data_IF_694542335735
#
_entry.id   IF_694542335735
#
_cell.length_a   1.000
_cell.length_b   1.000
_cell.length_c   1.000
_cell.angle_alpha   90.00
_cell.angle_beta   90.00
_cell.angle_gamma   90.00
#
_symmetry.space_group_name_H-M   'P 1'
#
loop_
_entity.id
_entity.type
_entity.pdbx_description
1 polymer ?
#
# COMPACT_ATOMS: atom_id res chain seq x y z
N UNK A 1 -15.69 7.93 36.05
CA UNK A 1 -14.73 7.04 35.96
C UNK A 1 -14.04 6.75 37.09
N UNK A 2 -13.67 5.30 36.97
CA UNK A 2 -12.67 5.15 37.89
C UNK A 2 -10.98 5.43 37.64
N UNK A 3 -10.05 5.72 38.22
CA UNK A 3 -8.77 5.77 37.96
C UNK A 3 -8.45 4.21 37.50
N UNK A 4 -7.31 4.34 36.60
CA UNK A 4 -6.79 3.14 36.17
C UNK A 4 -5.78 2.80 37.24
N UNK A 5 -6.17 1.97 38.12
CA UNK A 5 -5.34 1.36 39.32
C UNK A 5 -3.90 0.62 38.42
N UNK A 6 -3.05 1.36 38.53
CA UNK A 6 -1.50 1.16 37.91
C UNK A 6 -1.15 -0.31 38.89
N UNK A 7 -1.02 -1.44 38.31
CA UNK A 7 -0.09 -2.28 38.84
C UNK A 7 1.27 -2.87 38.33
N UNK A 8 2.20 -3.01 38.76
CA UNK A 8 3.41 -3.39 39.01
C UNK A 8 2.96 -4.58 37.74
N UNK A 9 4.31 -5.17 36.97
CA UNK A 9 4.59 -5.74 36.06
C UNK A 9 4.13 -7.38 36.76
N UNK A 10 4.46 -7.86 38.46
CA UNK A 10 4.95 -8.49 39.00
C UNK A 10 3.56 -9.20 39.49
N UNK A 11 2.64 -7.81 39.95
CA UNK A 11 1.48 -7.87 40.53
C UNK A 11 0.33 -8.27 39.28
N UNK A 12 0.71 -7.48 37.63
CA UNK A 12 -0.45 -7.97 36.80
C UNK A 12 0.12 -9.49 35.97
N UNK A 13 0.90 -9.81 36.33
CA UNK A 13 1.28 -11.30 36.23
C UNK A 13 0.61 -11.90 37.00
N UNK A 14 1.31 -12.09 38.39
CA UNK A 14 0.48 -12.49 39.73
C UNK A 14 -1.23 -12.67 39.40
N UNK A 15 -1.66 -11.61 38.84
CA UNK A 15 -3.03 -11.72 39.11
C UNK A 15 -3.94 -12.28 37.41
N UNK A 16 -2.92 -12.67 36.36
CA UNK A 16 -3.08 -13.43 35.35
C UNK A 16 -3.27 -14.87 35.72
N UNK A 17 -2.52 -15.07 36.77
CA UNK A 17 -2.67 -17.08 36.72
C UNK A 17 -3.51 -17.04 38.26
N UNK A 18 -4.09 -15.87 38.58
CA UNK A 18 -5.59 -16.03 39.50
C UNK A 18 -5.34 -16.90 40.99
N UNK A 19 -4.14 -16.26 41.76
CA UNK A 19 -3.82 -16.75 42.98
C UNK A 19 -4.65 -15.96 43.90
N UNK A 20 -4.70 -16.79 45.21
CA UNK A 20 -5.57 -16.52 46.56
C UNK A 20 -6.16 -14.78 46.42
N UNK A 21 -8.16 -14.51 46.46
CA UNK A 21 -8.07 -13.30 46.90
C UNK A 21 -8.61 -11.89 46.19
N UNK A 22 -8.23 -12.37 44.60
CA UNK A 22 -8.86 -11.49 43.52
C UNK A 22 -10.13 -11.64 42.83
N UNK A 23 -10.69 -10.60 42.44
CA UNK A 23 -11.94 -10.61 41.60
C UNK A 23 -12.20 -11.33 39.96
N UNK A 24 -12.88 -11.86 39.60
CA UNK A 24 -13.09 -12.24 38.41
C UNK A 24 -12.77 -10.88 37.16
N UNK A 25 -13.32 -9.80 38.08
CA UNK A 25 -13.12 -8.77 37.38
C UNK A 25 -11.70 -8.32 37.24
N UNK A 26 -10.77 -8.23 37.75
CA UNK A 26 -9.40 -8.30 37.81
C UNK A 26 -8.74 -9.29 37.45
N UNK A 27 -8.72 -10.74 37.34
CA UNK A 27 -8.32 -11.82 36.34
C UNK A 27 -8.19 -11.65 35.07
N UNK A 28 -9.64 -10.92 34.25
CA UNK A 28 -10.10 -10.99 33.34
C UNK A 28 -9.05 -9.96 32.50
N UNK A 29 -8.90 -8.66 33.50
CA UNK A 29 -8.22 -7.44 32.82
C UNK A 29 -6.82 -7.91 32.35
N UNK A 30 -5.97 -8.45 33.60
CA UNK A 30 -4.46 -9.02 33.62
C UNK A 30 -4.36 -9.93 32.96
N UNK A 31 -5.33 -11.15 32.77
CA UNK A 31 -5.26 -11.84 31.31
C UNK A 31 -5.34 -11.31 30.04
N UNK A 32 -6.38 -10.23 30.13
CA UNK A 32 -6.44 -9.46 28.34
C UNK A 32 -5.07 -8.73 28.05
N UNK A 33 -4.75 -8.10 29.47
CA UNK A 33 -2.88 -7.55 28.88
C UNK A 33 -2.02 -8.50 28.39
N UNK A 34 -1.61 -9.60 29.08
CA UNK A 34 -1.00 -10.99 28.66
C UNK A 34 -1.50 -11.38 27.60
N UNK A 35 -2.62 -11.74 27.12
CA UNK A 35 -3.03 -12.35 25.84
C UNK A 35 -2.48 -10.82 24.53
N UNK A 36 -2.52 -9.64 24.86
CA UNK A 36 -1.92 -8.66 24.06
C UNK A 36 -0.27 -8.85 23.79
N UNK A 37 0.15 -9.39 24.57
CA UNK A 37 1.72 -8.82 24.25
C UNK A 37 1.88 -10.61 23.61
N UNK A 38 1.14 -11.70 23.44
CA UNK A 38 0.99 -12.92 22.91
C UNK A 38 2.35 -13.77 23.82
N UNK A 39 2.03 -13.51 25.07
CA UNK A 39 2.78 -14.34 26.07
C UNK A 39 2.00 -14.98 27.03
N UNK A 40 2.24 -15.89 27.95
CA UNK A 40 1.58 -16.94 28.98
C UNK A 40 1.81 -16.40 30.20
N UNK A 41 1.53 -15.81 31.39
CA UNK A 41 1.61 -15.95 32.60
C UNK A 41 2.35 -17.66 33.58
N UNK A 42 3.24 -17.47 33.77
CA UNK A 42 3.91 -18.24 34.74
C UNK A 42 4.54 -17.83 36.25
N UNK A 43 3.79 -18.55 36.52
CA UNK A 43 4.52 -18.47 38.17
C UNK A 43 6.07 -19.77 37.87
N UNK A 44 7.00 -19.21 39.01
CA UNK A 44 8.48 -20.23 39.18
C UNK A 44 8.17 -19.93 40.78
N UNK A 45 7.88 -21.62 41.26
CA UNK A 45 8.15 -21.52 42.78
C UNK A 45 9.63 -22.28 43.02
N UNK A 46 10.50 -21.37 43.99
CA UNK A 46 11.70 -22.54 44.58
C UNK A 46 11.59 -22.99 45.60
N UNK A 47 12.23 -24.53 45.85
CA UNK A 47 11.92 -24.99 47.21
C UNK A 47 13.22 -25.07 47.76
N UNK A 48 13.25 -25.54 49.29
CA UNK A 48 14.00 -26.14 49.90
C UNK A 48 14.61 -27.77 49.73
N UNK A 49 15.37 -27.76 49.28
CA UNK A 49 15.73 -29.55 49.26
C UNK A 49 15.33 -30.07 50.44
N UNK A 50 15.93 -29.88 51.40
CA UNK A 50 15.81 -30.60 52.22
C UNK A 50 14.89 -30.43 53.37
N UNK A 51 14.03 -29.20 53.44
CA UNK A 51 12.32 -28.83 54.16
C UNK A 51 11.41 -28.81 53.14
N UNK A 52 11.36 -28.99 52.09
CA UNK A 52 9.80 -28.91 51.33
C UNK A 52 9.22 -27.34 51.35
N UNK A 53 10.16 -26.77 51.86
CA UNK A 53 9.51 -25.74 52.15
C UNK A 53 9.37 -24.48 50.95
N UNK A 54 8.18 -23.89 50.65
CA UNK A 54 8.67 -22.85 49.69
C UNK A 54 9.27 -21.37 49.94
N UNK A 55 10.98 -21.17 49.44
CA UNK A 55 11.59 -20.24 48.99
C UNK A 55 11.24 -19.05 49.14
N UNK A 56 10.81 -18.74 47.62
CA UNK A 56 10.35 -17.74 46.74
C UNK A 56 9.12 -18.09 45.57
N UNK A 57 8.97 -17.35 45.30
CA UNK A 57 7.64 -17.02 43.89
C UNK A 57 8.49 -15.81 43.11
N UNK A 58 8.26 -16.55 41.74
CA UNK A 58 8.95 -15.35 40.70
C UNK A 58 7.70 -15.09 39.50
N UNK A 59 7.17 -14.12 39.26
CA UNK A 59 5.94 -14.47 38.46
C UNK A 59 6.75 -13.27 37.15
N UNK A 60 6.26 -14.32 35.80
CA UNK A 60 6.86 -13.79 34.73
C UNK A 60 6.02 -14.39 33.93
N UNK A 61 6.55 -13.11 32.11
CA UNK A 61 5.68 -13.48 31.18
C UNK A 61 6.58 -14.55 30.13
N UNK A 62 6.25 -15.57 29.61
CA UNK A 62 7.11 -16.03 28.79
C UNK A 62 6.32 -16.29 27.43
N UNK A 63 6.80 -15.95 26.26
CA UNK A 63 5.76 -16.16 24.86
C UNK A 63 5.67 -17.76 24.56
N UNK A 64 4.81 -18.01 24.21
CA UNK A 64 3.71 -18.89 23.77
C UNK A 64 4.51 -20.05 23.07
N UNK A 65 5.96 -19.75 22.01
CA UNK A 65 6.49 -20.53 21.72
C UNK A 65 7.25 -21.15 22.76
N UNK A 66 7.77 -20.64 23.57
CA UNK A 66 8.77 -20.99 24.29
C UNK A 66 8.08 -21.27 25.27
N UNK A 67 6.82 -21.45 26.18
CA UNK A 67 6.06 -22.24 26.67
C UNK A 67 5.32 -23.62 26.08
N UNK A 68 5.19 -23.26 24.73
CA UNK A 68 4.98 -24.62 24.30
C UNK A 68 7.01 -25.99 24.06
N UNK A 69 7.71 -24.74 23.91
CA UNK A 69 9.16 -25.19 24.10
C UNK A 69 9.45 -25.66 25.79
N UNK A 70 8.78 -25.13 26.71
CA UNK A 70 8.98 -25.57 27.89
C UNK A 70 8.68 -26.96 28.20
N UNK A 71 6.96 -27.01 27.92
CA UNK A 71 6.53 -27.57 28.54
C UNK A 71 6.76 -29.23 27.46
N UNK A 72 7.26 -29.37 26.22
CA UNK A 72 7.96 -30.35 25.96
C UNK A 72 9.76 -30.86 26.19
N UNK A 73 9.75 -30.27 27.13
CA UNK A 73 11.24 -30.56 27.54
C UNK A 73 10.90 -31.04 29.16
N UNK A 74 9.99 -30.60 29.46
CA UNK A 74 9.78 -30.74 30.93
C UNK A 74 8.91 -31.78 31.36
N UNK A 75 8.37 -33.39 31.97
CA UNK A 75 7.35 -33.90 32.23
C UNK A 75 6.96 -33.22 33.26
N UNK A 76 5.50 -32.59 33.19
CA UNK A 76 5.07 -31.87 33.87
C UNK A 76 3.75 -32.62 34.29
N UNK A 77 3.37 -33.45 35.55
CA UNK A 77 2.35 -33.69 36.19
C UNK A 77 1.30 -32.59 36.67
N UNK A 78 -0.12 -33.36 36.07
CA UNK A 78 -1.31 -32.18 36.11
C UNK A 78 -1.02 -31.23 35.25
N UNK A 79 -0.66 -30.83 34.51
CA UNK A 79 -0.16 -28.98 33.92
C UNK A 79 0.03 -28.30 35.12
N UNK A 80 0.95 -28.93 36.38
CA UNK A 80 1.35 -27.93 37.24
C UNK A 80 2.64 -27.96 37.93
N UNK A 81 2.98 -29.39 38.09
CA UNK A 81 4.31 -29.23 38.66
C UNK A 81 5.64 -30.82 37.74
N UNK A 82 6.74 -30.66 37.91
CA UNK A 82 7.45 -30.95 37.21
C UNK A 82 8.52 -31.74 38.29
N UNK A 83 9.14 -32.90 38.25
CA UNK A 83 9.99 -33.39 38.90
C UNK A 83 11.17 -33.34 38.52
N UNK A 84 11.68 -32.41 38.10
CA UNK A 84 13.26 -32.48 37.63
C UNK A 84 14.25 -31.74 37.93
N UNK A 85 13.27 -30.58 39.24
CA UNK A 85 14.34 -29.40 39.55
C UNK A 85 13.09 -29.36 41.07
N UNK A 86 14.39 -28.69 42.15
CA UNK A 86 13.61 -28.29 43.16
C UNK A 86 12.94 -26.95 43.01
N UNK A 87 12.11 -27.01 42.12
CA UNK A 87 11.11 -25.77 41.81
C UNK A 87 9.66 -26.43 40.79
N UNK A 88 9.04 -25.05 41.08
CA UNK A 88 7.72 -25.56 40.74
C UNK A 88 7.01 -24.78 39.43
N UNK A 89 6.99 -24.56 37.99
CA UNK A 89 6.34 -23.85 37.24
C UNK A 89 5.03 -24.29 37.03
N UNK A 90 3.79 -22.90 37.38
CA UNK A 90 2.97 -23.55 37.34
C UNK A 90 2.09 -22.22 36.10
N UNK A 91 1.51 -22.51 35.18
CA UNK A 91 1.05 -21.82 34.34
C UNK A 91 -0.75 -21.55 34.76
N UNK A 92 -1.06 -20.70 34.59
CA UNK A 92 -2.70 -20.44 34.10
C UNK A 92 -3.49 -21.41 34.39
N UNK A 93 -4.35 -22.35 34.48
CA UNK A 93 -5.32 -23.01 34.35
C UNK A 93 -6.16 -22.86 33.29
N UNK A 94 -6.38 -23.37 32.09
CA UNK A 94 -7.17 -23.56 31.20
C UNK A 94 -9.03 -23.37 31.89
N UNK A 95 -8.92 -22.49 32.62
CA UNK A 95 -10.28 -22.61 33.17
C UNK A 95 -11.57 -22.04 31.42
N UNK A 96 -11.86 -23.03 30.71
CA UNK A 96 -12.68 -22.52 29.70
C UNK A 96 -13.32 -21.06 29.92
N UNK A 97 -12.87 -19.88 29.89
CA UNK A 97 -13.44 -19.00 29.48
C UNK A 97 -13.74 -19.20 27.90
N UNK A 98 -14.92 -19.72 27.65
CA UNK A 98 -15.73 -19.50 26.15
C UNK A 98 -15.30 -18.09 25.54
N UNK A 99 -14.78 -18.39 24.46
CA UNK A 99 -14.77 -17.06 23.56
C UNK A 99 -15.97 -16.44 23.85
N UNK A 100 -15.79 -14.92 24.14
CA UNK A 100 -16.77 -14.28 24.43
C UNK A 100 -16.01 -14.28 22.81
N UNK A 101 -17.26 -14.79 21.87
CA UNK A 101 -17.37 -13.91 20.39
C UNK A 101 -18.35 -12.74 20.82
N UNK A 102 -17.11 -11.83 20.70
CA UNK A 102 -17.14 -10.40 20.23
C UNK A 102 -16.18 -10.28 18.56
N UNK A 103 -16.89 -10.08 17.57
CA UNK A 103 -16.59 -9.74 16.59
C UNK A 103 -15.57 -8.75 16.53
N UNK A 104 -14.46 -8.88 16.87
CA UNK A 104 -13.09 -8.15 16.67
C UNK A 104 -12.25 -9.50 15.76
N UNK A 105 -12.36 -8.10 14.29
CA UNK A 105 -11.33 -8.19 13.23
C UNK A 105 -10.04 -8.98 13.87
N UNK A 106 -9.61 -10.18 13.91
CA UNK A 106 -8.17 -9.95 14.45
C UNK A 106 -7.14 -9.28 13.86
N UNK A 107 -6.96 -8.22 13.82
CA UNK A 107 -5.17 -7.74 13.90
C UNK A 107 -4.41 -8.01 14.33
N UNK A 108 -3.35 -8.28 14.17
CA UNK A 108 -2.37 -8.69 14.82
C UNK A 108 -2.07 -7.94 16.07
N UNK A 109 -1.82 -8.14 17.44
CA UNK A 109 -1.13 -7.70 18.44
C UNK A 109 -0.22 -6.73 18.21
N UNK A 110 0.77 -7.68 17.34
CA UNK A 110 1.98 -6.62 17.28
C UNK A 110 1.90 -5.72 16.14
N UNK A 111 1.21 -5.39 15.03
CA UNK A 111 0.67 -4.39 14.35
C UNK A 111 -0.07 -3.42 14.85
N UNK A 112 -1.54 -3.98 16.00
CA UNK A 112 -1.82 -2.43 16.83
C UNK A 112 -0.38 -2.06 17.82
N UNK A 113 0.26 -2.93 18.16
CA UNK A 113 1.40 -2.09 18.88
C UNK A 113 2.51 -1.12 18.16
N UNK A 114 2.96 -1.70 16.97
CA UNK A 114 3.25 -0.90 16.27
C UNK A 114 3.16 0.34 15.77
N UNK A 115 1.23 0.61 15.82
CA UNK A 115 0.68 1.45 15.33
C UNK A 115 0.52 2.47 16.28
N UNK A 116 0.20 1.87 17.50
CA UNK A 116 -0.06 2.43 19.17
C UNK A 116 1.75 3.65 19.32
N UNK A 117 2.47 2.89 19.28
CA UNK A 117 4.20 2.99 19.27
C UNK A 117 4.57 3.87 18.55
N UNK A 118 4.10 4.13 17.52
CA UNK A 118 4.61 4.94 16.39
C UNK A 118 4.31 6.39 16.41
N UNK A 119 4.40 7.21 15.49
CA UNK A 119 3.77 8.96 15.12
C UNK A 119 3.01 8.81 14.90
N UNK A 120 2.03 7.83 14.80
CA UNK A 120 0.51 8.27 14.22
C UNK A 120 -0.59 6.69 14.86
N UNK A 121 -0.49 7.12 16.22
CA UNK A 121 -1.36 6.26 16.99
C UNK A 121 -2.84 6.01 16.88
N UNK A 122 -3.22 6.71 16.39
CA UNK A 122 -4.64 7.12 15.87
C UNK A 122 -5.22 6.48 14.82
N UNK A 123 -3.73 6.37 13.69
CA UNK A 123 -4.39 5.36 12.50
C UNK A 123 -5.35 4.60 12.39
N UNK A 124 -5.21 3.19 12.97
CA UNK A 124 -6.57 2.35 13.29
C UNK A 124 -7.58 2.75 13.59
N UNK A 125 -7.96 3.51 14.26
CA UNK A 125 -8.64 4.81 15.25
C UNK A 125 -9.95 5.39 13.70
N UNK A 126 -9.01 6.17 13.06
CA UNK A 126 -9.77 7.02 11.87
C UNK A 126 -9.61 6.23 10.80
N UNK A 127 -9.15 5.07 10.40
CA UNK A 127 -9.47 4.56 9.35
C UNK A 127 -10.61 3.17 9.30
N UNK A 128 -10.92 2.52 10.65
CA UNK A 128 -11.70 1.57 10.94
C UNK A 128 -11.01 0.55 11.06
N UNK A 129 -11.79 -0.48 11.26
CA UNK A 129 -11.42 -1.89 11.16
C UNK A 129 -11.12 -2.50 10.31
N UNK A 130 -9.78 -3.13 10.59
CA UNK A 130 -9.07 -3.90 9.64
C UNK A 130 -9.59 -5.78 9.64
N UNK A 131 -9.02 -6.16 8.56
CA UNK A 131 -8.94 -7.55 8.41
C UNK A 131 -7.89 -8.12 7.68
N UNK A 132 -7.34 -9.22 7.97
CA UNK A 132 -6.17 -9.75 7.32
C UNK A 132 -6.91 -10.11 5.81
N UNK A 133 -6.48 -10.35 4.82
CA UNK A 133 -6.98 -10.72 3.80
C UNK A 133 -7.65 -12.33 3.17
N UNK A 134 -8.40 -12.74 3.40
CA UNK A 134 -9.72 -13.91 3.58
C UNK A 134 -9.25 -14.70 1.80
N UNK A 135 -10.10 -15.93 1.41
CA UNK A 135 -9.67 -16.84 0.46
C UNK A 135 -10.08 -16.63 -0.52
N UNK A 136 -11.65 -15.67 0.11
CA UNK A 136 -12.83 -15.04 -1.13
C UNK A 136 -12.07 -14.29 -1.66
N UNK A 137 -11.78 -13.15 -1.51
CA UNK A 137 -11.00 -11.56 -1.60
C UNK A 137 -9.87 -12.41 -2.74
N UNK A 138 -8.92 -13.15 -2.37
CA UNK A 138 -7.63 -13.82 -2.63
C UNK A 138 -8.53 -14.71 -4.58
N UNK A 139 -9.38 -15.51 -4.05
CA UNK A 139 -10.14 -15.93 -5.50
C UNK A 139 -10.58 -14.93 -6.43
N UNK A 140 -11.56 -13.81 -5.77
CA UNK A 140 -11.24 -13.19 -6.92
C UNK A 140 -10.54 -12.04 -7.56
N UNK A 141 -9.40 -11.90 -6.61
CA UNK A 141 -8.18 -11.24 -6.86
C UNK A 141 -7.56 -12.07 -8.18
N UNK A 142 -7.43 -13.24 -8.72
CA UNK A 142 -6.84 -13.72 -9.36
C UNK A 142 -8.38 -14.82 -10.72
N UNK A 143 -8.96 -14.24 -10.69
CA UNK A 143 -10.41 -13.68 -11.20
C UNK A 143 -9.39 -13.99 -13.03
N UNK A 144 -9.61 -14.24 -13.58
CA UNK A 144 -9.49 -14.13 -15.30
C UNK A 144 -10.24 -12.95 -15.30
N UNK A 145 -9.56 -11.99 -15.85
CA UNK A 145 -9.73 -10.70 -16.17
C UNK A 145 -9.76 -10.72 -17.71
N UNK A 146 -9.56 -11.36 -18.31
CA UNK A 146 -9.76 -11.12 -19.87
C UNK A 146 -11.12 -11.61 -20.06
N UNK A 147 -12.31 -11.98 -19.32
CA UNK A 147 -13.54 -12.15 -19.45
C UNK A 147 -14.25 -11.06 -19.14
N UNK A 148 -13.59 -10.05 -18.28
CA UNK A 148 -14.15 -9.18 -17.59
C UNK A 148 -13.23 -8.25 -17.44
N UNK A 149 -12.72 -7.33 -18.00
CA UNK A 149 -11.13 -5.95 -17.79
C UNK A 149 -11.50 -5.07 -17.07
N UNK A 150 -12.82 -4.58 -16.99
CA UNK A 150 -13.78 -3.57 -16.58
C UNK A 150 -13.37 -3.85 -14.75
N UNK A 151 -13.29 -5.23 -14.29
CA UNK A 151 -13.31 -5.28 -12.82
C UNK A 151 -11.56 -5.42 -12.24
N UNK A 152 -10.96 -4.88 -13.03
CA UNK A 152 -9.96 -4.54 -12.59
C UNK A 152 -9.75 -3.31 -11.83
N UNK A 153 -10.64 -2.52 -12.34
CA UNK A 153 -10.67 -1.44 -11.98
C UNK A 153 -11.10 -1.29 -10.22
N UNK A 154 -11.33 -2.21 -9.94
CA UNK A 154 -12.21 -2.61 -8.58
C UNK A 154 -10.81 -2.56 -7.24
N UNK A 155 -9.94 -3.11 -7.98
CA UNK A 155 -8.43 -3.53 -7.44
C UNK A 155 -8.12 -2.48 -6.65
N UNK A 156 -7.31 -1.35 -7.45
CA UNK A 156 -6.68 0.05 -6.17
C UNK A 156 -7.22 0.61 -5.56
N UNK A 157 -8.87 0.55 -5.58
CA UNK A 157 -9.94 1.20 -4.66
C UNK A 157 -9.38 0.07 -3.51
N UNK A 158 -9.36 -0.85 -3.27
CA UNK A 158 -9.57 -1.87 -2.16
C UNK A 158 -8.05 -2.01 -1.74
N UNK A 159 -7.08 -1.94 -2.37
CA UNK A 159 -5.47 -1.69 -1.85
C UNK A 159 -5.10 -0.44 -1.09
N UNK A 160 -5.84 0.86 -1.53
CA UNK A 160 -5.65 2.35 -0.97
C UNK A 160 -6.16 2.43 0.38
N UNK A 161 -5.53 2.52 1.26
CA UNK A 161 -5.59 2.34 2.98
C UNK A 161 -5.00 0.90 3.39
N UNK A 162 -4.53 -0.14 2.88
CA UNK A 162 -4.30 -1.62 2.80
C UNK A 162 -2.60 -1.12 4.03
N UNK A 163 -2.72 -1.94 5.06
CA UNK A 163 -1.47 -2.22 5.51
C UNK A 163 -0.73 -3.52 5.38
N UNK A 164 0.39 -3.15 5.25
CA UNK A 164 1.10 -4.59 4.94
C UNK A 164 1.89 -4.74 6.04
N UNK A 165 2.77 -5.49 6.53
CA UNK A 165 2.94 -5.95 7.76
C UNK A 165 4.16 -7.07 7.90
N UNK A 166 5.48 -7.01 7.91
CA UNK A 166 6.07 -7.78 8.06
C UNK A 166 7.63 -7.30 9.21
N UNK A 167 8.41 -6.95 8.72
CA UNK A 167 9.57 -6.75 9.51
C UNK A 167 9.27 -5.16 9.55
N UNK A 168 8.86 -4.33 8.66
CA UNK A 168 8.41 -3.04 8.60
C UNK A 168 6.97 -2.98 9.07
N UNK A 169 6.46 -1.74 8.95
CA UNK A 169 4.55 -1.96 8.62
C UNK A 169 4.48 -1.10 7.79
N UNK A 170 3.88 -0.95 6.39
CA UNK A 170 3.41 0.08 6.00
C UNK A 170 2.17 0.28 5.17
N UNK A 171 1.56 1.60 5.57
CA UNK A 171 -0.02 2.46 4.48
C UNK A 171 0.53 2.22 3.01
N UNK A 172 -0.19 1.53 2.81
CA UNK A 172 -0.57 2.18 1.40
C UNK A 172 -1.36 3.51 0.61
N UNK A 173 -0.97 4.33 -0.11
CA UNK A 173 -1.59 5.90 -0.68
C UNK A 173 -1.93 5.62 -1.51
N UNK A 174 -0.87 5.12 -2.08
CA UNK A 174 -1.42 5.53 -4.02
C UNK A 174 -0.78 3.98 -4.02
N UNK A 175 -1.76 3.02 -5.05
CA UNK A 175 -0.99 2.32 -5.83
C UNK A 175 -1.72 2.16 -7.48
N UNK A 176 -1.33 1.30 -8.41
CA UNK A 176 -1.82 0.99 -9.70
C UNK A 176 -1.23 -0.38 -10.08
N UNK A 177 -2.48 -1.15 -10.60
CA UNK A 177 -2.59 -2.08 -11.85
C UNK A 177 -2.28 -2.30 -12.88
N UNK A 178 -2.07 -3.31 -13.36
CA UNK A 178 -1.52 -3.71 -14.57
C UNK A 178 -1.89 -5.51 -14.77
N UNK A 179 -2.57 -6.01 -16.06
CA UNK A 179 -2.79 -7.27 -16.54
C UNK A 179 -1.28 -7.90 -16.63
N UNK A 180 -1.39 -9.17 -16.25
CA UNK A 180 0.02 -10.24 -16.80
C UNK A 180 -0.59 -10.69 -18.43
N UNK A 181 -2.01 -10.05 -18.96
CA UNK A 181 -2.48 -10.48 -20.42
C UNK A 181 -2.25 -9.03 -21.12
N UNK A 182 -1.48 -9.66 -22.21
CA UNK A 182 -1.13 -7.95 -23.41
C UNK A 182 -2.16 -8.12 -23.86
N UNK A 183 -3.34 -9.04 -23.92
CA UNK A 183 -5.04 -8.83 -24.92
C UNK A 183 -5.53 -7.86 -23.85
N UNK A 184 -5.58 -7.92 -22.36
CA UNK A 184 -6.28 -6.98 -21.54
C UNK A 184 -5.36 -5.83 -21.15
N UNK A 185 -3.75 -5.64 -20.88
CA UNK A 185 -2.72 -4.15 -20.77
C UNK A 185 -1.96 -4.24 -21.50
N UNK A 186 -1.33 -3.77 -22.45
CA UNK A 186 0.03 -3.32 -23.34
C UNK A 186 0.91 -3.43 -22.53
N UNK A 187 0.66 -3.07 -21.15
CA UNK A 187 2.03 -2.66 -20.51
C UNK A 187 2.38 -3.85 -19.42
N UNK A 188 1.60 -5.33 -19.78
CA UNK A 188 1.70 -6.13 -19.05
C UNK A 188 3.43 -7.03 -19.05
N UNK A 189 3.80 -7.65 -17.91
CA UNK A 189 4.75 -7.76 -17.17
C UNK A 189 5.59 -9.09 -17.95
N UNK A 190 6.97 -8.75 -18.80
CA UNK A 190 7.54 -9.65 -19.40
C UNK A 190 7.75 -10.90 -19.36
N UNK A 191 8.13 -11.02 -17.69
CA UNK A 191 8.74 -11.69 -16.85
C UNK A 191 7.42 -12.02 -15.85
N UNK A 192 7.06 -13.63 -15.74
CA UNK A 192 6.59 -14.30 -14.53
C UNK A 192 7.43 -13.94 -13.04
N UNK A 193 8.15 -12.81 -12.86
CA UNK A 193 8.77 -12.68 -11.92
C UNK A 193 7.59 -12.40 -10.68
N UNK A 194 6.50 -11.88 -10.45
CA UNK A 194 5.45 -11.64 -9.58
C UNK A 194 4.37 -12.49 -9.18
N UNK A 195 4.46 -13.87 -10.03
CA UNK A 195 3.78 -14.57 -9.88
C UNK A 195 3.86 -15.35 -8.88
N UNK A 196 2.49 -15.42 -8.11
CA UNK A 196 2.96 -16.09 -6.28
C UNK A 196 3.08 -17.52 -6.33
N UNK A 197 3.91 -18.01 -5.54
CA UNK A 197 4.35 -19.37 -5.33
C UNK A 197 4.15 -20.17 -4.31
N UNK A 198 4.60 -21.30 -4.34
CA UNK A 198 4.01 -22.38 -2.67
C UNK A 198 5.18 -21.64 -1.69
N UNK A 199 5.82 -20.95 -1.71
CA UNK A 199 6.19 -20.46 -0.92
C UNK A 199 6.07 -19.12 -0.37
N UNK A 200 4.94 -18.51 -1.20
CA UNK A 200 4.31 -16.97 -0.74
C UNK A 200 3.39 -17.63 0.47
N UNK A 201 3.14 -16.54 1.71
CA UNK A 201 2.03 -16.29 2.74
C UNK A 201 0.40 -17.25 2.20
N UNK A 202 -0.09 -16.70 0.65
CA UNK A 202 -1.09 -17.04 0.56
C UNK A 202 -0.66 -17.74 -0.60
N UNK A 203 0.04 -18.91 -0.28
CA UNK A 203 0.68 -20.40 -1.37
C UNK A 203 -0.11 -20.10 -2.76
N UNK A 204 0.39 -19.57 -3.82
CA UNK A 204 0.05 -19.61 -4.89
C UNK A 204 -1.23 -18.60 -5.21
N UNK A 205 -2.06 -18.23 -4.31
CA UNK A 205 -2.64 -17.07 -4.56
C UNK A 205 -1.95 -15.45 -4.78
N UNK A 206 -1.19 -15.24 -3.66
CA UNK A 206 -0.90 -14.25 -3.75
C UNK A 206 0.60 -13.59 -3.66
N UNK A 207 1.94 -12.63 -4.11
CA UNK A 207 2.55 -12.66 -3.67
C UNK A 207 2.81 -10.70 -3.33
N UNK A 208 3.84 -10.99 -2.62
CA UNK A 208 4.09 -9.35 -1.68
C UNK A 208 5.13 -9.26 -1.39
N UNK A 209 6.31 -8.87 -2.56
CA UNK A 209 7.76 -8.72 -1.59
C UNK A 209 8.01 -7.48 -3.03
N UNK A 210 9.11 -7.01 -2.68
CA UNK A 210 10.16 -6.16 -3.88
C UNK A 210 10.78 -7.10 -4.53
N UNK A 211 10.99 -6.03 -6.65
CA UNK A 211 11.31 -6.70 -7.29
C UNK A 211 12.65 -5.50 -7.56
N UNK A 212 13.80 -5.72 -8.22
CA UNK A 212 14.67 -5.41 -8.88
C UNK A 212 14.09 -4.84 -10.75
N UNK A 213 12.97 -3.83 -11.18
CA UNK A 213 12.70 -3.66 -12.40
C UNK A 213 13.57 -2.57 -12.83
N UNK A 214 13.60 -2.58 -13.89
CA UNK A 214 13.96 -1.25 -14.89
C UNK A 214 12.50 -0.88 -16.04
N UNK A 215 12.63 0.62 -15.82
CA UNK A 215 11.55 1.31 -16.24
C UNK A 215 12.12 1.84 -18.29
N UNK A 216 12.88 0.84 -18.50
CA UNK A 216 13.90 1.61 -19.70
C UNK A 216 14.86 2.49 -19.02
N UNK A 217 15.03 2.69 -17.83
CA UNK A 217 16.38 3.46 -16.94
C UNK A 217 16.67 2.75 -15.74
N UNK A 218 17.70 2.97 -14.53
CA UNK A 218 18.19 2.26 -14.22
C UNK A 218 17.28 2.03 -13.10
N UNK A 219 17.49 0.38 -12.74
CA UNK A 219 16.78 -0.92 -11.85
C UNK A 219 16.70 0.05 -10.28
N UNK A 220 15.20 -0.13 -10.53
CA UNK A 220 14.15 0.20 -9.10
C UNK A 220 14.06 -0.41 -8.01
N UNK A 221 14.27 -0.83 -7.07
CA UNK A 221 13.57 -1.68 -5.85
C UNK A 221 12.20 -1.30 -6.00
N UNK A 222 10.94 -2.07 -6.85
CA UNK A 222 9.68 -1.79 -6.59
C UNK A 222 9.01 -2.64 -5.63
N UNK A 223 7.82 -2.30 -4.88
CA UNK A 223 7.25 -2.77 -3.77
C UNK A 223 6.06 -3.24 -4.72
N UNK A 224 5.73 -4.82 -4.85
CA UNK A 224 4.79 -5.14 -5.65
C UNK A 224 3.58 -6.06 -5.38
N UNK A 225 2.89 -5.72 -5.39
CA UNK A 225 1.75 -6.97 -5.21
C UNK A 225 1.23 -8.05 -5.84
N UNK A 226 1.65 -8.93 -6.57
CA UNK A 226 1.71 -9.97 -7.46
C UNK A 226 0.23 -10.55 -7.18
N UNK A 227 -0.63 -11.17 -8.31
CA UNK A 227 -1.60 -12.68 -8.19
C UNK A 227 -1.32 -13.25 -9.84
N UNK A 228 -2.23 -14.44 -9.55
CA UNK A 228 -1.73 -14.87 -11.23
C UNK A 228 -2.02 -14.04 -12.46
N UNK A 229 -2.77 -13.50 -12.48
CA UNK A 229 -3.48 -12.51 -13.60
C UNK A 229 -3.28 -10.76 -13.67
N UNK A 230 -2.84 -10.37 -12.53
CA UNK A 230 -2.61 -8.96 -12.16
C UNK A 230 -1.38 -8.51 -11.41
N UNK A 231 -0.99 -7.62 -11.26
CA UNK A 231 -0.27 -7.01 -10.03
C UNK A 231 -0.67 -5.61 -10.30
N UNK A 232 -0.37 -5.33 -9.05
CA UNK A 232 -0.07 -3.88 -7.81
C UNK A 232 0.86 -3.17 -7.85
N UNK A 233 1.06 -2.18 -8.68
CA UNK A 233 2.15 -1.20 -8.03
C UNK A 233 2.06 -0.19 -6.79
N UNK A 234 3.03 -0.59 -5.78
CA UNK A 234 2.67 0.27 -4.51
C UNK A 234 3.78 1.61 -5.17
N UNK A 235 2.90 2.78 -5.51
CA UNK A 235 3.37 4.03 -5.74
C UNK A 235 3.48 5.27 -4.99
N UNK A 236 2.77 5.11 -3.52
CA UNK A 236 2.99 5.49 -2.49
C UNK A 236 2.50 5.07 -1.36
N UNK A 237 3.64 4.95 -0.48
CA UNK A 237 3.43 4.14 0.87
C UNK A 237 4.13 5.06 1.83
N UNK A 238 3.56 4.91 3.61
CA UNK A 238 4.00 5.68 4.51
C UNK A 238 4.46 4.12 5.20
N UNK A 239 5.65 4.46 5.93
CA UNK A 239 6.24 3.60 7.06
C UNK A 239 5.63 4.14 8.24
N UNK A 240 5.22 2.99 8.90
CA UNK A 240 4.40 3.60 10.39
C UNK A 240 5.72 3.08 11.45
N UNK A 241 6.34 4.50 11.95
CA UNK A 241 7.12 4.10 12.63
C UNK A 241 7.17 5.55 13.55
N UNK A 242 8.20 5.49 14.57
CA UNK A 242 8.66 6.98 14.94
C UNK A 242 9.05 8.20 14.39
N UNK A 243 9.68 7.36 13.16
CA UNK A 243 9.80 8.49 12.22
C UNK A 243 9.21 8.14 10.64
N UNK A 244 8.15 8.48 10.35
CA UNK A 244 7.25 8.22 9.56
C UNK A 244 8.37 7.96 7.54
N UNK A 245 8.76 7.26 6.62
CA UNK A 245 9.75 7.59 5.84
C UNK A 245 8.53 7.64 4.51
N UNK A 246 8.50 8.59 3.54
CA UNK A 246 7.33 8.30 2.27
C UNK A 246 8.00 7.61 1.31
N UNK A 247 7.32 6.62 1.13
CA UNK A 247 8.14 6.67 -0.51
C UNK A 247 7.29 6.57 -1.62
N UNK A 248 7.46 7.67 -2.87
CA UNK A 248 6.66 8.34 -3.98
C UNK A 248 7.40 7.84 -5.25
N UNK A 249 6.33 7.76 -6.03
CA UNK A 249 6.94 6.63 -7.25
C UNK A 249 7.26 5.32 -7.46
N UNK A 250 7.76 5.05 -8.67
CA UNK A 250 7.77 3.32 -8.72
C UNK A 250 8.60 2.66 -7.59
N UNK A 251 9.77 3.46 -7.34
CA UNK A 251 10.81 3.12 -6.46
C UNK A 251 10.60 2.89 -4.75
N UNK A 252 11.05 1.69 -3.96
CA UNK A 252 11.27 1.84 -2.46
C UNK A 252 12.54 2.36 -2.41
N UNK A 253 12.75 2.97 -0.61
CA UNK A 253 13.88 3.13 -0.31
C UNK A 253 13.95 2.52 1.05
N UNK A 254 13.76 1.30 1.65
CA UNK A 254 13.78 0.75 2.57
C UNK A 254 14.30 -0.76 2.24
N UNK A 255 15.14 -1.45 3.10
CA UNK A 255 16.15 -1.79 2.68
C UNK A 255 15.70 -3.38 2.00
N UNK A 256 16.07 -4.23 1.02
CA UNK A 256 15.92 -5.31 0.54
C UNK A 256 15.66 -6.41 1.06
N UNK A 257 14.29 -7.26 1.38
CA UNK A 257 13.55 -8.02 2.55
C UNK A 257 12.99 -7.50 3.67
N UNK A 258 13.22 -6.21 3.69
CA UNK A 258 11.83 -5.49 4.65
C UNK A 258 10.40 -5.94 4.24
N UNK A 259 10.03 -6.61 3.75
CA UNK A 259 8.65 -6.77 3.19
C UNK A 259 9.14 -8.15 2.16
N UNK A 260 8.96 -9.34 2.64
CA UNK A 260 9.10 -10.80 2.31
C UNK A 260 7.90 -11.65 2.01
N UNK A 261 7.97 -12.36 0.83
CA UNK A 261 7.13 -12.75 0.11
C UNK A 261 6.08 -13.98 0.90
N UNK A 262 7.00 -14.40 1.69
CA UNK A 262 6.49 -15.84 2.70
C UNK A 262 6.32 -15.61 4.19
N UNK A 263 6.11 -14.22 4.38
CA UNK A 263 6.07 -13.67 5.56
C UNK A 263 4.85 -12.36 5.96
N UNK A 264 4.96 -11.32 4.91
CA UNK A 264 4.11 -10.04 5.13
C UNK A 264 2.81 -10.22 4.90
N UNK A 265 2.13 -10.27 5.77
CA UNK A 265 0.50 -9.82 5.74
C UNK A 265 -0.19 -8.74 5.28
N UNK A 266 -1.48 -8.90 4.86
CA UNK A 266 -1.61 -7.50 4.21
C UNK A 266 -3.47 -7.36 4.70
N UNK A 267 -3.50 -6.36 5.63
CA UNK A 267 -4.68 -6.01 6.21
C UNK A 267 -5.63 -5.20 5.34
N UNK A 268 -6.52 -5.49 4.83
CA UNK A 268 -7.51 -4.55 4.43
C UNK A 268 -8.23 -3.59 5.39
N UNK A 269 -9.12 -2.65 5.07
CA UNK A 269 -10.51 -1.94 5.68
C UNK A 269 -11.40 -2.99 5.42
N UNK A 270 -11.82 -3.35 6.65
CA UNK A 270 -13.61 -3.98 6.17
C UNK A 270 -14.27 -3.42 5.32
N UNK A 271 -14.58 -2.05 5.49
CA UNK A 271 -15.24 -1.50 4.57
C UNK A 271 -15.13 -1.29 3.57
N UNK A 272 -14.19 -1.54 2.77
CA UNK A 272 -13.32 -1.75 1.26
C UNK A 272 -13.75 -3.19 0.89
N UNK A 273 -13.45 -4.43 1.76
CA UNK A 273 -13.78 -5.53 1.30
C UNK A 273 -15.15 -5.90 1.34
N UNK A 274 -15.98 -5.22 1.98
CA UNK A 274 -17.73 -5.58 1.70
C UNK A 274 -18.30 -4.66 0.51
N UNK A 275 -17.46 -3.61 0.07
CA UNK A 275 -17.51 -2.37 -1.24
C UNK A 275 -16.97 -3.26 -2.02
N UNK A 276 -16.18 -3.74 -2.27
CA UNK A 276 -15.68 -4.51 -3.54
C UNK A 276 -16.38 -5.60 -3.81
N UNK A 277 -16.67 -6.83 -2.32
CA UNK A 277 -17.35 -7.84 -3.00
C UNK A 277 -18.92 -7.52 -3.06
N UNK A 278 -19.57 -6.74 -2.97
CA UNK A 278 -20.93 -6.01 -3.61
C UNK A 278 -20.48 -5.79 -4.95
N UNK A 279 -19.17 -4.51 -5.48
CA UNK A 279 -19.15 -4.27 -6.76
C UNK A 279 -18.73 -5.32 -7.79
N UNK A 280 -17.74 -6.20 -7.33
CA UNK A 280 -17.71 -7.59 -7.97
C UNK A 280 -18.85 -8.31 -8.87
N UNK A 281 -19.96 -8.49 -7.72
CA UNK A 281 -21.16 -9.27 -7.76
C UNK A 281 -22.40 -8.42 -8.89
N UNK A 282 -22.09 -7.35 -8.52
CA UNK A 282 -23.05 -6.29 -8.87
C UNK A 282 -22.71 -5.31 -10.06
N UNK A 283 -21.73 -5.90 -10.46
CA UNK A 283 -20.24 -4.87 -11.42
C UNK A 283 -21.83 -4.20 -12.53
N UNK A 284 -22.24 -3.06 -12.48
CA UNK A 284 -23.11 -2.61 -13.36
C UNK A 284 -21.60 -1.19 -13.67
N UNK A 285 -21.26 -1.13 -14.84
CA UNK A 285 -20.39 0.04 -15.63
C UNK A 285 -21.53 1.29 -14.97
N UNK A 286 -21.08 1.77 -13.89
CA UNK A 286 -21.58 3.17 -13.45
C UNK A 286 -20.65 4.39 -14.52
N UNK A 287 -21.07 5.36 -14.94
CA UNK A 287 -20.51 6.53 -15.40
C UNK A 287 -19.13 7.05 -14.19
N UNK A 288 -18.10 6.28 -14.02
CA UNK A 288 -16.85 6.73 -13.47
C UNK A 288 -16.76 8.04 -13.50
N UNK A 289 -16.41 8.30 -12.16
CA UNK A 289 -15.56 10.04 -12.01
C UNK A 289 -14.09 9.55 -12.95
N UNK A 290 -14.41 10.12 -14.30
CA UNK A 290 -13.08 10.40 -15.41
C UNK A 290 -12.50 11.54 -14.04
N UNK A 291 -10.74 11.15 -14.00
CA UNK A 291 -10.39 11.74 -13.32
C UNK A 291 -8.83 11.29 -13.61
N UNK A 292 -7.92 12.43 -14.60
CA UNK A 292 -6.85 12.20 -14.96
C UNK A 292 -6.05 11.70 -14.00
N UNK A 293 -5.71 11.68 -12.61
CA UNK A 293 -5.40 11.50 -11.50
C UNK A 293 -4.76 9.60 -11.92
N UNK A 294 -5.74 9.11 -11.93
CA UNK A 294 -5.81 8.15 -11.79
C UNK A 294 -5.11 7.17 -13.29
N UNK A 295 -5.10 7.92 -13.91
CA UNK A 295 -3.66 7.57 -15.16
C UNK A 295 -2.59 6.92 -14.21
N UNK A 296 -2.45 5.67 -14.87
CA UNK A 296 -0.89 5.06 -14.70
C UNK A 296 0.28 6.10 -14.89
N UNK A 297 1.35 6.02 -14.28
CA UNK A 297 2.53 6.01 -14.89
C UNK A 297 3.05 5.58 -15.82
N UNK A 298 3.07 5.72 -17.15
CA UNK A 298 3.72 5.56 -18.41
C UNK A 298 4.41 6.06 -19.06
N UNK A 299 5.54 5.71 -19.78
CA UNK A 299 6.27 6.42 -20.56
C UNK A 299 6.05 5.90 -22.39
N UNK A 300 5.38 5.12 -22.21
CA UNK A 300 5.40 4.33 -24.05
C UNK A 300 4.23 3.75 -24.22
N UNK A 301 3.96 3.23 -25.33
CA UNK A 301 2.76 2.98 -25.66
C UNK A 301 1.47 3.40 -26.19
N UNK A 302 1.91 4.86 -26.30
CA UNK A 302 0.63 6.01 -26.06
C UNK A 302 -0.30 5.57 -27.73
N UNK A 303 0.15 4.68 -28.58
CA UNK A 303 -1.04 4.11 -29.65
C UNK A 303 -2.07 3.52 -29.18
N UNK A 304 -1.82 2.50 -27.93
CA UNK A 304 -2.90 1.77 -27.26
C UNK A 304 -4.09 2.59 -26.46
N UNK A 305 -5.28 1.89 -26.57
CA UNK A 305 -6.44 2.25 -25.44
C UNK A 305 -5.71 2.21 -24.22
N UNK A 306 -5.86 1.00 -23.61
CA UNK A 306 -5.28 0.51 -22.57
C UNK A 306 -4.03 1.34 -22.06
N UNK A 307 -3.51 2.06 -22.27
CA UNK A 307 -1.77 2.76 -22.12
C UNK A 307 -2.90 4.45 -21.06
N UNK A 308 -4.64 4.25 -21.12
CA UNK A 308 -5.12 5.72 -21.11
C UNK A 308 -6.15 4.81 -19.63
N UNK A 309 -6.08 3.20 -19.14
CA UNK A 309 -7.45 2.61 -18.13
C UNK A 309 -6.76 3.50 -17.01
N UNK A 310 -8.05 3.97 -16.11
CA UNK A 310 -7.97 4.72 -14.91
C UNK A 310 -7.54 3.81 -13.93
N UNK A 311 -6.66 2.86 -14.09
CA UNK A 311 -5.87 1.64 -13.29
C UNK A 311 -5.36 2.13 -11.57
N UNK A 312 -5.43 3.29 -11.28
CA UNK A 312 -4.64 3.85 -10.04
C UNK A 312 -6.19 4.20 -9.30
N UNK A 313 -5.51 4.54 -8.21
CA UNK A 313 -6.24 5.04 -6.99
C UNK A 313 -5.56 5.80 -5.83
N UNK A 314 -5.90 6.20 -5.32
CA UNK A 314 -5.40 6.83 -3.95
C UNK A 314 -6.24 6.67 -3.04
N UNK A 315 -5.52 6.78 -2.10
CA UNK A 315 -6.60 7.33 -0.53
C UNK A 315 -7.12 8.59 -0.46
N UNK A 316 -8.73 8.61 -0.66
CA UNK A 316 -8.80 10.05 -0.34
C UNK A 316 -8.84 10.94 0.54
N UNK A 317 -8.22 11.10 1.69
CA UNK A 317 -7.62 11.73 2.30
C UNK A 317 -6.26 12.61 1.81
N UNK A 318 -5.78 11.95 0.16
CA UNK A 318 -4.98 12.09 -0.12
C UNK A 318 -5.14 12.99 -1.50
N UNK A 319 -6.57 12.39 -1.83
CA UNK A 319 -6.55 12.74 -3.40
C UNK A 319 -6.68 14.26 -3.42
N UNK A 320 -5.99 14.90 -3.73
CA UNK A 320 -5.62 16.65 -3.85
C UNK A 320 -4.19 16.73 -4.26
N UNK A 321 -4.34 17.71 -5.51
CA UNK A 321 -2.75 17.49 -6.55
C UNK A 321 -1.80 17.89 -5.98
N UNK A 322 -1.78 18.36 -4.34
CA UNK A 322 -0.38 18.84 -3.65
C UNK A 322 -0.09 17.38 -2.80
N UNK A 323 -0.60 16.76 -3.08
CA UNK A 323 -0.48 15.19 -1.99
C UNK A 323 -0.21 13.59 -3.20
N UNK A 324 -0.73 13.92 -4.31
CA UNK A 324 -1.18 12.64 -5.44
C UNK A 324 0.39 12.92 -6.35
N UNK A 325 0.67 11.96 -6.22
CA UNK A 325 1.81 11.81 -7.59
C UNK A 325 2.26 12.19 -8.86
N UNK A 326 2.95 13.52 -8.90
CA UNK A 326 2.92 13.56 -10.29
C UNK A 326 3.43 12.34 -11.79
N UNK A 327 2.79 12.79 -12.54
CA UNK A 327 2.84 11.74 -13.66
C UNK A 327 3.10 12.52 -14.90
N UNK A 328 3.45 12.13 -16.24
CA UNK A 328 3.19 12.50 -17.68
C UNK A 328 1.97 13.69 -17.77
N UNK A 329 0.94 13.27 -16.99
CA UNK A 329 -0.53 13.93 -17.10
C UNK A 329 -1.27 14.52 -16.23
N UNK A 330 0.15 14.66 -15.31
CA UNK A 330 -0.58 16.05 -14.44
C UNK A 330 0.72 17.26 -13.79
N UNK A 331 1.97 16.01 -14.05
CA UNK A 331 2.69 17.66 -13.72
C UNK A 331 2.54 18.71 -14.54
N UNK A 332 1.75 19.16 -14.90
CA UNK A 332 1.25 20.42 -15.82
C UNK A 332 0.43 21.20 -14.94
N UNK A 333 0.08 20.37 -13.88
CA UNK A 333 -1.23 21.02 -13.00
C UNK A 333 -0.53 21.64 -11.96
N UNK A 334 0.80 21.32 -11.70
CA UNK A 334 1.53 21.72 -10.26
C UNK A 334 1.38 23.37 -10.27
N UNK A 335 1.20 23.69 -8.80
CA UNK A 335 1.54 24.96 -8.92
C UNK A 335 3.15 25.22 -9.10
N UNK A 336 3.37 26.36 -9.86
CA UNK A 336 4.88 26.85 -9.97
C UNK A 336 5.53 27.60 -8.59
N UNK A 337 4.93 28.55 -7.63
CA UNK A 337 4.75 29.02 -6.76
C UNK A 337 5.91 28.26 -5.13
N UNK A 338 5.66 26.96 -5.67
CA UNK A 338 5.71 26.64 -3.86
C UNK A 338 7.18 25.61 -4.02
N UNK A 339 7.70 25.69 -5.38
CA UNK A 339 8.62 25.50 -5.39
C UNK A 339 8.68 23.33 -5.65
N UNK A 340 7.55 23.08 -6.11
CA UNK A 340 7.34 21.67 -6.71
C UNK A 340 6.50 21.69 -7.74
N UNK A 341 6.26 22.48 -8.37
CA UNK A 341 5.86 22.82 -10.00
C UNK A 341 6.93 23.01 -10.45
N UNK A 342 6.94 23.38 -11.79
CA UNK A 342 7.50 23.47 -13.59
C UNK A 342 6.97 24.74 -14.10
N UNK A 343 8.13 25.56 -14.08
CA UNK A 343 8.22 26.86 -14.58
C UNK A 343 6.78 26.97 -15.99
N UNK A 344 6.21 27.84 -15.68
CA UNK A 344 5.31 28.23 -17.14
C UNK A 344 5.96 27.79 -18.20
N UNK A 345 6.73 28.34 -18.27
CA UNK A 345 7.34 28.40 -19.92
C UNK A 345 8.89 27.38 -19.87
N UNK A 346 8.54 26.42 -19.19
CA UNK A 346 8.93 25.28 -19.41
C UNK A 346 8.41 23.89 -20.50
N UNK A 347 9.52 23.40 -20.82
CA UNK A 347 9.23 22.40 -21.93
C UNK A 347 8.58 21.16 -21.50
N UNK A 348 8.65 21.13 -19.89
CA UNK A 348 8.34 19.64 -18.73
C UNK A 348 6.78 20.06 -19.00
N UNK A 349 6.66 21.37 -18.67
CA UNK A 349 5.11 21.76 -18.44
C UNK A 349 4.32 21.41 -19.87
N UNK A 350 4.74 22.62 -20.65
CA UNK A 350 4.03 21.63 -22.26
C UNK A 350 3.77 20.57 -22.86
N UNK A 351 4.58 19.56 -22.65
CA UNK A 351 5.37 18.21 -23.02
C UNK A 351 3.90 17.72 -22.58
N UNK A 352 4.00 17.76 -20.90
CA UNK A 352 3.28 17.31 -20.07
C UNK A 352 1.31 17.44 -20.55
N UNK A 353 0.86 18.91 -20.82
CA UNK A 353 -0.58 19.36 -20.84
C UNK A 353 -0.50 18.80 -22.46
N UNK A 354 0.68 18.31 -23.68
CA UNK A 354 0.14 17.97 -24.57
C UNK A 354 -0.33 16.26 -24.71
N UNK A 355 0.80 15.77 -23.27
CA UNK A 355 -0.16 14.25 -23.26
C UNK A 355 -0.93 14.23 -22.26
N UNK A 356 -1.24 15.01 -21.46
CA UNK A 356 -2.65 15.43 -20.93
C UNK A 356 -3.83 15.65 -21.83
N UNK A 357 -3.92 16.39 -22.84
CA UNK A 357 -5.24 16.62 -24.19
C UNK A 357 -5.15 15.48 -24.72
N UNK A 358 -4.24 14.46 -25.08
CA UNK A 358 -4.06 12.83 -25.91
C UNK A 358 -4.83 12.35 -25.00
N UNK A 359 -4.76 12.19 -23.46
CA UNK A 359 -5.28 11.49 -22.49
C UNK A 359 -7.37 11.56 -22.55
N UNK A 360 -7.15 13.00 -22.50
CA UNK A 360 -8.49 13.73 -22.72
C UNK A 360 -9.41 13.44 -23.84
N UNK A 361 -8.44 13.47 -25.02
CA UNK A 361 -9.73 13.05 -25.75
C UNK A 361 -9.72 11.60 -25.90
N UNK A 362 -9.17 10.65 -25.93
CA UNK A 362 -9.18 9.05 -25.51
C UNK A 362 -10.67 8.87 -24.70
N UNK A 363 -9.94 9.93 -23.14
CA UNK A 363 -11.35 9.18 -22.20
C UNK A 363 -12.45 9.93 -22.28
N UNK A 364 -12.71 11.02 -23.07
CA UNK A 364 -13.54 11.89 -22.89
C UNK A 364 -14.42 11.91 -24.15
N UNK A 365 -13.63 12.31 -25.29
CA UNK A 365 -13.97 12.30 -26.51
C UNK A 365 -13.54 11.60 -27.66
N UNK A 366 -13.98 9.96 -27.08
CA UNK A 366 -13.96 8.94 -27.88
C UNK A 366 -12.58 9.02 -28.93
N UNK A 367 -11.42 9.26 -28.52
CA UNK A 367 -9.85 8.98 -28.93
C UNK A 367 -9.90 10.20 -30.26
N UNK A 368 -10.88 11.44 -30.00
CA UNK A 368 -10.57 12.56 -31.21
C UNK A 368 -10.07 13.80 -30.58
N UNK A 369 -9.54 14.65 -30.98
CA UNK A 369 -8.98 15.69 -30.72
C UNK A 369 -9.29 17.00 -31.99
N UNK A 370 -10.46 17.79 -31.42
CA UNK A 370 -10.69 19.10 -31.99
C UNK A 370 -9.30 20.58 -31.52
N UNK A 371 -9.76 20.75 -33.12
CA UNK A 371 -8.61 22.80 -32.95
C UNK A 371 -9.29 23.64 -31.84
N UNK A 372 -10.45 23.06 -30.98
CA UNK A 372 -10.39 23.64 -29.56
C UNK A 372 -9.16 23.38 -29.16
N UNK A 373 -9.63 22.22 -28.64
CA UNK A 373 -8.90 21.45 -27.38
C UNK A 373 -7.20 21.75 -27.67
N UNK A 374 -6.66 22.05 -28.33
CA UNK A 374 -5.61 22.11 -28.84
C UNK A 374 -4.86 24.03 -28.80
N UNK A 375 -6.11 24.77 -28.66
CA UNK A 375 -5.89 25.75 -28.85
C UNK A 375 -4.75 26.71 -27.80
N UNK A 376 -5.13 26.63 -26.45
CA UNK A 376 -4.25 27.52 -25.56
C UNK A 376 -3.15 26.71 -25.78
N UNK A 377 -2.32 25.79 -25.62
CA UNK A 377 -1.55 24.90 -25.89
C UNK A 377 -0.20 25.71 -26.84
N UNK A 378 -0.88 25.43 -28.09
CA UNK A 378 -0.52 26.46 -29.24
C UNK A 378 -0.07 28.04 -28.91
N UNK A 379 -0.95 29.09 -28.24
CA UNK A 379 -1.03 29.66 -28.01
C UNK A 379 0.53 30.18 -26.87
N UNK A 380 0.61 29.49 -25.99
CA UNK A 380 1.42 29.31 -24.98
C UNK A 380 3.06 28.30 -25.80
N UNK A 381 3.18 28.09 -26.82
CA UNK A 381 4.16 27.09 -27.38
C UNK A 381 4.07 28.61 -28.39
N UNK A 382 3.68 29.03 -29.09
CA UNK A 382 4.04 30.77 -30.05
C UNK A 382 4.96 31.90 -29.27
N UNK A 383 4.13 31.94 -27.94
CA UNK A 383 4.72 32.97 -26.96
C UNK A 383 6.32 32.15 -26.38
N UNK A 384 6.34 31.09 -26.33
CA UNK A 384 7.58 30.90 -25.85
C UNK A 384 8.80 30.54 -26.83
N UNK A 385 8.39 30.09 -28.34
CA UNK A 385 9.29 30.48 -29.15
C UNK A 385 9.70 32.10 -29.52
N UNK A 386 8.70 32.53 -29.02
CA UNK A 386 9.46 34.04 -29.41
C UNK A 386 10.55 34.33 -28.86
N UNK A 387 11.12 33.61 -27.29
CA UNK A 387 11.77 34.36 -26.38
C UNK A 387 13.30 33.79 -26.82
N UNK A 388 13.64 33.39 -27.93
CA UNK A 388 14.73 32.45 -28.38
C UNK A 388 15.27 31.02 -27.14
N UNK A 389 14.86 30.12 -26.80
CA UNK A 389 14.77 29.17 -26.76
C UNK A 389 15.83 28.23 -26.81
N UNK A 390 16.72 27.55 -26.32
CA UNK A 390 17.51 26.39 -26.59
C UNK A 390 16.28 25.29 -27.52
N UNK A 391 16.47 25.25 -28.77
CA UNK A 391 15.41 24.31 -29.77
C UNK A 391 15.92 23.09 -29.36
N UNK A 392 16.85 22.45 -28.51
CA UNK A 392 17.26 20.95 -28.51
C UNK A 392 16.55 20.60 -27.69
N UNK A 393 16.62 20.96 -26.51
CA UNK A 393 15.52 20.28 -25.62
C UNK A 393 14.06 20.22 -25.81
N UNK A 394 13.49 20.78 -27.06
CA UNK A 394 12.01 21.18 -27.23
C UNK A 394 11.99 19.92 -28.40
N UNK A 395 13.22 19.74 -29.52
CA UNK A 395 13.08 18.98 -30.41
C UNK A 395 11.59 17.96 -30.65
N UNK A 396 11.23 17.33 -29.63
CA UNK A 396 10.54 16.20 -29.18
C UNK A 396 9.12 16.65 -29.51
N UNK A 397 8.69 17.56 -28.39
CA UNK A 397 8.06 18.60 -28.50
C UNK A 397 7.33 18.96 -29.18
N UNK A 398 8.56 19.97 -30.31
CA UNK A 398 7.86 20.73 -31.30
C UNK A 398 7.35 19.52 -32.22
N UNK A 399 8.13 18.32 -32.59
CA UNK A 399 7.93 17.25 -33.65
C UNK A 399 6.37 17.04 -33.22
N UNK A 400 5.71 16.35 -31.78
CA UNK A 400 4.62 16.32 -31.49
C UNK A 400 3.39 17.49 -32.30
N UNK A 401 3.63 18.82 -31.48
CA UNK A 401 3.38 19.98 -31.75
C UNK A 401 2.84 20.45 -33.52
N UNK A 402 3.65 20.11 -34.56
CA UNK A 402 4.18 20.17 -35.81
C UNK A 402 3.27 19.08 -36.48
N UNK A 403 3.28 17.58 -35.88
CA UNK A 403 2.49 16.58 -36.47
C UNK A 403 1.21 16.84 -36.06
N UNK A 404 0.74 17.06 -34.53
CA UNK A 404 -0.39 17.56 -34.45
C UNK A 404 -1.78 18.69 -35.29
N UNK A 405 -0.80 19.92 -35.30
CA UNK A 405 -1.33 21.21 -36.17
C UNK A 405 -1.54 20.42 -37.42
N UNK A 406 -0.69 19.99 -38.33
CA UNK A 406 -0.63 19.54 -39.74
C UNK A 406 -1.86 18.60 -39.78
N UNK A 407 -2.42 17.37 -38.84
CA UNK A 407 -3.30 16.66 -38.82
C UNK A 407 -4.76 17.58 -38.68
N UNK A 408 -4.59 18.31 -37.92
CA UNK A 408 -5.79 19.27 -37.62
C UNK A 408 -6.35 20.50 -38.34
N UNK A 409 -5.03 20.78 -39.84
CA UNK A 409 -5.55 21.44 -40.44
C UNK A 409 -6.46 20.61 -41.32
N UNK A 410 -6.22 18.97 -41.34
CA UNK A 410 -6.74 18.65 -42.76
C UNK A 410 -8.32 18.21 -42.11
N UNK A 411 -8.77 17.67 -40.62
CA UNK A 411 -9.83 17.40 -40.04
C UNK A 411 -9.31 16.82 -38.67
N UNK A 412 -10.50 16.48 -38.12
CA UNK A 412 -10.23 16.21 -36.80
C UNK A 412 -9.20 14.83 -36.56
N UNK A 413 -8.57 14.84 -35.40
CA UNK A 413 -7.72 13.81 -35.10
C UNK A 413 -7.52 13.08 -34.19
N UNK A 414 -7.52 11.64 -34.54
CA UNK A 414 -7.65 10.27 -33.71
C UNK A 414 -5.92 10.19 -33.38
N UNK A 415 -6.20 10.26 -32.00
CA UNK A 415 -5.25 9.97 -31.22
C UNK A 415 -4.17 8.26 -30.97
N UNK A 416 -5.01 7.74 -31.33
CA UNK A 416 -4.16 6.08 -31.74
C UNK A 416 -3.52 5.93 -33.00
N UNK A 417 -3.99 7.17 -34.22
CA UNK A 417 -3.41 7.06 -35.35
C UNK A 417 -2.48 7.55 -35.74
N UNK A 418 -2.58 8.97 -34.55
CA UNK A 418 -1.43 9.97 -34.17
C UNK A 418 -0.40 9.39 -34.23
N UNK A 419 -0.79 8.81 -32.92
CA UNK A 419 0.19 8.09 -32.02
C UNK A 419 0.77 6.63 -32.16
N UNK A 420 0.71 6.16 -33.49
CA UNK A 420 1.07 4.94 -33.69
C UNK A 420 1.98 5.55 -34.72
N UNK A 421 1.84 6.40 -35.57
CA UNK A 421 2.87 7.27 -36.46
C UNK A 421 3.76 7.96 -35.84
N UNK A 422 3.44 8.47 -34.70
CA UNK A 422 4.14 9.84 -33.70
C UNK A 422 5.13 9.11 -32.59
N UNK A 423 4.45 7.37 -31.95
CA UNK A 423 4.89 6.65 -31.09
C UNK A 423 6.26 7.52 -30.57
N UNK A 424 7.14 7.22 -31.50
CA UNK A 424 8.03 7.44 -30.80
C UNK A 424 8.76 8.84 -29.96
N UNK A 425 8.30 9.81 -31.25
CA UNK A 425 8.27 11.41 -30.45
C UNK A 425 7.62 11.77 -29.46
N UNK A 426 6.25 10.92 -29.26
CA UNK A 426 5.19 10.86 -27.58
C UNK A 426 6.55 9.87 -27.19
N UNK A 427 7.00 9.09 -26.80
CA UNK A 427 6.97 8.44 -26.03
C UNK A 427 8.73 9.06 -25.57
N UNK A 428 9.23 9.85 -26.38
CA UNK A 428 10.39 10.64 -25.78
C UNK A 428 9.82 12.02 -25.52
N UNK A 429 8.18 12.77 -25.71
CA UNK A 429 8.54 13.22 -24.73
C UNK A 429 8.16 12.93 -23.26
N UNK A 430 7.15 11.56 -23.20
CA UNK A 430 7.18 11.08 -21.38
C UNK A 430 8.88 10.67 -21.20
N UNK A 431 9.48 10.63 -21.58
CA UNK A 431 11.08 10.49 -20.99
C UNK A 431 11.42 11.46 -20.57
N UNK A 432 11.57 12.57 -21.78
CA UNK A 432 12.25 14.26 -20.87
C UNK A 432 11.28 14.64 -19.61
N UNK A 433 9.97 14.05 -19.25
CA UNK A 433 9.52 14.72 -17.67
C UNK A 433 10.01 13.96 -16.56
N UNK A 434 10.61 12.82 -16.63
CA UNK A 434 11.51 12.30 -15.89
C UNK A 434 11.76 13.10 -14.88
N UNK A 435 12.57 13.42 -15.33
CA UNK A 435 13.03 13.99 -14.16
C UNK A 435 12.90 15.28 -13.30
N UNK A 436 11.72 15.88 -14.05
CA UNK A 436 10.48 16.86 -13.73
C UNK A 436 9.72 16.87 -12.40
N UNK A 437 9.28 15.34 -13.11
CA UNK A 437 8.51 14.49 -12.24
C UNK A 437 9.13 14.03 -10.89
N UNK A 438 10.12 13.63 -11.07
CA UNK A 438 11.14 12.96 -9.56
C UNK A 438 11.88 14.14 -8.69
N UNK A 439 11.47 15.44 -9.21
CA UNK A 439 11.76 16.91 -8.63
C UNK A 439 10.13 16.83 -7.66
N UNK A 440 9.45 17.04 -8.38
CA UNK A 440 7.91 17.14 -8.05
C UNK A 440 7.70 16.64 -7.16
N UNK A 441 7.87 15.31 -7.49
CA UNK A 441 7.34 14.20 -6.35
C UNK A 441 8.00 14.20 -4.81
N UNK A 442 9.50 14.45 -4.95
CA UNK A 442 10.34 14.43 -3.77
C UNK A 442 9.96 15.24 -2.97
N UNK A 443 9.08 16.90 -3.01
CA UNK A 443 8.17 17.44 -2.57
C UNK A 443 7.31 17.17 -2.15
N UNK A 444 5.61 16.25 -3.09
CA UNK A 444 4.99 15.93 -2.06
C UNK A 444 5.01 14.61 -1.50
N UNK A 445 6.20 14.26 -1.73
CA UNK A 445 6.72 12.92 -0.11
C UNK A 445 6.18 13.82 0.96
N UNK A 446 6.84 15.34 1.06
CA UNK A 446 7.10 16.13 2.27
C UNK A 446 5.72 16.48 2.44
N UNK A 447 4.62 16.90 1.61
CA UNK A 447 3.58 17.16 1.82
C UNK A 447 2.33 15.98 2.35
N UNK A 448 2.73 14.56 1.86
CA UNK A 448 2.23 13.59 2.46
C UNK A 448 2.57 13.38 4.33
N UNK A 449 3.80 13.45 4.08
CA UNK A 449 4.49 12.92 5.97
C UNK A 449 3.54 14.09 6.42
N UNK A 450 3.81 15.29 6.11
CA UNK A 450 3.33 16.37 7.09
C UNK A 450 1.22 16.17 7.11
N UNK A 451 0.65 15.37 6.12
CA UNK A 451 -0.72 15.38 6.06
C UNK A 451 -1.17 14.03 6.91
N UNK A 452 0.07 13.07 6.87
CA UNK A 452 -0.15 11.64 7.26
C UNK A 452 -0.03 12.05 8.88
N UNK A 453 1.04 12.72 9.19
CA UNK A 453 1.11 13.30 11.12
C UNK A 453 -0.41 14.01 11.50
N UNK A 454 -0.83 14.87 10.35
CA UNK A 454 -1.89 16.14 10.43
C UNK A 454 -2.98 14.81 11.11
N UNK A 455 -3.24 13.84 10.23
CA UNK A 455 -4.48 13.00 10.46
C UNK A 455 -4.58 12.39 11.80
N UNK A 456 -3.27 11.82 11.78
CA UNK A 456 -3.27 10.69 12.80
C UNK A 456 -1.98 10.52 14.14
N UNK A 457 -1.59 11.92 14.16
CA UNK A 457 -0.77 11.73 15.10
C UNK A 457 -1.76 12.67 16.32
#
# INVERSE_FOLDING_TARGET
MENPQAFSFEEGSEQALGTQGQTVSQRKRSHHFVHSVDCQPFSLEVFDCNKRTKLSTTFALMTNDSALSLTSLIDFQNNITSGIFDGRVSFSSNDTIEPVLKDSACISAKLEMTVRTSTVPKLLQELGPYQEIDAMVLDLLNYDFRLRSELIELIPPLFCSALLHDSITLLIITCEVYSHHSSVDIHSESTESSVPSESSRYKNHMSCTTYEKSDGGAMKLKLIIGTKTVNLLITCSAEISTEPKINIGPGVEFGHGSITDSNCKIYLMKSKVEEFLKMFETFKLNPLHVNISNLRQITSSFSKCSSYLLWRSTLQEFDSSIYLLATVFTLCDLPNKDGYGVEATSGAKLGSQILQILAKAILVNKGVIQPSDFYNVLLEYESIMKQKCDVKEWFSIIKVLDGITASLISSELSVPSFCNNNGGSVSEVANKLSSSISTANNMIAKNVKKKLLQLYQ
#
